data_IF_360101063053
#
_entry.id   IF_360101063053
#
_cell.length_a   1.000
_cell.length_b   1.000
_cell.length_c   1.000
_cell.angle_alpha   90.00
_cell.angle_beta   90.00
_cell.angle_gamma   90.00
#
_symmetry.space_group_name_H-M   'P 1'
#
loop_
_entity.id
_entity.type
_entity.pdbx_description
1 polymer ?
#
# COMPACT_ATOMS: atom_id res chain seq x y z
N UNK A 1 -13.24 -12.41 -3.28
CA UNK A 1 -11.82 -12.89 -2.66
C UNK A 1 -10.78 -12.99 -3.61
N UNK A 2 -10.61 -13.33 -4.33
CA UNK A 2 -9.30 -13.83 -5.28
C UNK A 2 -9.26 -12.45 -6.12
N UNK A 3 -10.20 -11.51 -6.75
CA UNK A 3 -10.01 -10.44 -7.81
C UNK A 3 -9.80 -9.51 -6.88
N UNK A 4 -10.77 -8.98 -5.39
CA UNK A 4 -10.07 -8.04 -4.66
C UNK A 4 -9.33 -7.86 -4.26
N UNK A 5 -8.38 -8.93 -4.05
CA UNK A 5 -6.97 -9.42 -3.16
C UNK A 5 -5.95 -8.69 -4.40
N UNK A 6 -6.11 -9.33 -5.46
CA UNK A 6 -5.56 -8.92 -6.83
C UNK A 6 -5.59 -7.05 -7.14
N UNK A 7 -6.70 -6.78 -6.62
CA UNK A 7 -7.03 -5.70 -6.87
C UNK A 7 -6.51 -4.54 -6.27
N UNK A 8 -6.21 -5.04 -4.75
CA UNK A 8 -5.60 -4.33 -3.83
C UNK A 8 -4.32 -4.37 -3.72
N UNK A 9 -3.75 -5.39 -4.26
CA UNK A 9 -2.47 -5.44 -4.34
C UNK A 9 -1.48 -4.77 -5.76
N UNK A 10 -2.93 -4.52 -6.74
CA UNK A 10 -2.49 -3.69 -7.93
C UNK A 10 -2.56 -2.41 -8.02
N UNK A 11 -3.39 -1.82 -6.35
CA UNK A 11 -3.45 -0.48 -5.99
C UNK A 11 -2.41 -0.26 -4.73
N UNK A 12 -1.19 -0.99 -4.39
CA UNK A 12 -0.50 -0.61 -3.31
C UNK A 12 -1.40 -0.90 -1.72
N UNK A 13 -2.38 -1.50 -1.07
CA UNK A 13 -3.31 -1.27 -0.18
C UNK A 13 -3.41 -2.99 -0.06
N UNK A 14 -3.91 -2.48 1.59
CA UNK A 14 -4.63 -3.69 2.27
C UNK A 14 -5.65 -3.63 2.42
N UNK A 15 -6.44 -4.88 2.87
CA UNK A 15 -7.83 -4.52 3.04
C UNK A 15 -8.42 -3.85 4.14
N UNK A 16 -7.37 -3.44 5.20
CA UNK A 16 -7.75 -2.18 6.00
C UNK A 16 -7.47 -0.81 5.62
N UNK A 17 -6.54 -0.61 4.42
CA UNK A 17 -6.07 0.42 4.12
C UNK A 17 -7.40 0.72 3.04
N UNK A 18 -7.65 -0.13 2.50
CA UNK A 18 -8.64 -0.10 1.44
C UNK A 18 -10.27 0.54 1.32
N UNK A 19 -10.61 0.27 3.13
CA UNK A 19 -11.64 0.54 3.83
C UNK A 19 -11.73 2.35 3.84
N UNK A 20 -10.11 2.28 4.95
CA UNK A 20 -9.80 4.12 5.40
C UNK A 20 -9.83 4.76 3.87
N UNK A 21 -8.95 4.64 2.76
CA UNK A 21 -9.15 5.29 1.33
C UNK A 21 -10.29 5.64 0.93
N UNK A 22 -11.23 4.65 1.13
CA UNK A 22 -12.71 5.14 0.23
C UNK A 22 -13.47 6.17 1.61
N UNK A 23 -12.99 6.14 2.77
CA UNK A 23 -13.19 7.11 3.57
C UNK A 23 -12.81 8.87 2.96
N UNK A 24 -11.41 8.45 3.10
CA UNK A 24 -10.54 9.49 2.88
C UNK A 24 -10.80 10.29 1.15
N UNK A 25 -10.48 9.15 0.28
CA UNK A 25 -11.35 10.14 -1.12
C UNK A 25 -12.58 10.88 -1.14
N UNK A 26 -13.86 10.24 0.32
CA UNK A 26 -15.21 10.90 0.53
C UNK A 26 -14.91 12.50 1.07
N UNK A 27 -13.80 12.17 1.95
CA UNK A 27 -13.29 13.97 2.81
C UNK A 27 -12.81 14.69 1.79
N UNK A 28 -11.63 14.28 1.31
CA UNK A 28 -10.62 14.69 0.17
C UNK A 28 -12.06 15.45 -1.04
N UNK A 29 -13.04 14.81 -1.74
CA UNK A 29 -13.83 15.21 -2.78
C UNK A 29 -14.59 16.43 -1.59
N UNK A 30 -14.77 16.15 -0.79
CA UNK A 30 -15.61 17.64 -0.56
C UNK A 30 -14.85 18.80 -0.30
N UNK A 31 -13.70 18.51 0.04
CA UNK A 31 -12.44 19.69 0.27
C UNK A 31 -12.48 20.37 -1.41
N UNK A 32 -13.17 19.71 -2.66
CA UNK A 32 -12.40 19.67 -3.99
C UNK A 32 -10.68 19.11 -3.52
N UNK A 33 -10.32 18.69 -3.21
CA UNK A 33 -9.32 17.76 -3.14
C UNK A 33 -9.18 16.36 -3.90
N UNK A 34 -8.08 15.90 -4.06
CA UNK A 34 -8.04 14.38 -4.63
C UNK A 34 -6.89 13.67 -3.71
N UNK A 35 -7.52 12.38 -3.30
CA UNK A 35 -6.86 11.73 -2.37
C UNK A 35 -6.00 10.59 -3.57
N UNK A 36 -4.47 10.09 -2.61
CA UNK A 36 -3.73 9.85 -3.67
C UNK A 36 -2.51 8.81 -2.69
N UNK A 37 -2.79 7.61 -3.10
CA UNK A 37 -2.32 6.43 -1.68
C UNK A 37 -0.39 6.96 -2.53
N UNK A 38 0.16 7.02 -1.25
CA UNK A 38 1.38 7.17 -0.89
C UNK A 38 2.24 5.97 -1.07
N UNK A 39 1.89 4.87 -1.07
CA UNK A 39 2.19 3.02 -1.67
C UNK A 39 1.81 3.20 -2.71
N UNK A 40 1.24 3.56 -3.45
CA UNK A 40 0.94 3.07 -5.12
C UNK A 40 2.18 3.67 -5.54
N UNK A 41 2.46 2.89 -6.37
CA UNK A 41 4.24 2.78 -7.59
C UNK A 41 3.65 2.85 -8.56
N UNK A 42 1.91 2.29 -8.92
CA UNK A 42 2.02 2.05 -9.97
C UNK A 42 1.70 0.18 -10.30
N UNK A 43 0.73 -0.36 -11.10
CA UNK A 43 0.14 -1.49 -10.86
C UNK A 43 1.21 -2.58 -11.55
N UNK A 44 2.17 -2.77 -12.05
CA UNK A 44 3.35 -3.36 -12.55
C UNK A 44 4.38 -3.94 -10.91
N UNK A 45 4.71 -2.40 -10.53
CA UNK A 45 5.43 -2.28 -9.45
C UNK A 45 5.29 -3.11 -8.35
N UNK A 46 3.86 -2.67 -8.09
CA UNK A 46 3.31 -2.94 -6.78
C UNK A 46 2.82 -5.12 -7.13
N UNK A 47 2.41 -5.10 -7.91
CA UNK A 47 2.69 -6.80 -8.36
C UNK A 47 4.17 -7.26 -7.72
N UNK A 48 4.96 -6.32 -8.38
CA UNK A 48 6.44 -7.02 -8.55
C UNK A 48 6.65 -7.18 -6.64
N UNK A 49 7.03 -5.99 -6.19
CA UNK A 49 6.86 -5.93 -4.59
C UNK A 49 6.02 -6.98 -4.06
N UNK A 50 4.54 -7.05 -3.91
CA UNK A 50 4.21 -8.17 -3.29
C UNK A 50 4.76 -9.64 -3.38
N UNK A 51 4.44 -9.85 -4.47
CA UNK A 51 5.09 -11.55 -5.19
C UNK A 51 7.10 -10.92 -5.01
N UNK A 52 7.60 -10.06 -4.87
CA UNK A 52 9.33 -9.86 -4.99
C UNK A 52 9.93 -10.69 -5.99
N UNK A 53 9.15 -10.16 -7.17
CA UNK A 53 9.71 -10.97 -8.56
C UNK A 53 10.03 -9.69 -9.39
N UNK A 54 10.95 -10.35 -10.43
CA UNK A 54 11.46 -9.23 -11.55
C UNK A 54 13.21 -8.88 -11.25
N UNK A 55 13.38 -7.68 -11.84
CA UNK A 55 14.71 -7.42 -11.91
C UNK A 55 16.08 -7.78 -10.83
N UNK A 56 15.39 -7.64 -9.25
CA UNK A 56 15.68 -7.25 -8.05
C UNK A 56 15.04 -8.51 -7.13
N UNK A 57 14.51 -9.48 -7.61
CA UNK A 57 13.76 -10.40 -6.92
C UNK A 57 13.85 -11.79 -7.22
N UNK A 58 13.31 -12.74 -7.34
CA UNK A 58 12.80 -13.96 -7.78
C UNK A 58 12.14 -14.21 -8.54
N UNK A 59 12.38 -15.01 -9.90
CA UNK A 59 12.24 -15.18 -11.43
C UNK A 59 10.45 -15.52 -11.11
N UNK A 60 9.88 -15.20 -12.21
CA UNK A 60 8.48 -15.25 -12.61
C UNK A 60 7.80 -16.85 -12.37
N UNK A 61 8.56 -17.93 -12.54
CA UNK A 61 7.70 -18.72 -12.75
C UNK A 61 7.60 -19.26 -10.88
N UNK A 62 8.47 -18.66 -10.23
CA UNK A 62 7.90 -18.96 -8.33
C UNK A 62 6.35 -18.21 -8.27
N UNK A 63 5.51 -17.82 -8.99
CA UNK A 63 4.22 -17.48 -9.22
C UNK A 63 3.42 -18.65 -8.73
N UNK A 64 4.11 -19.75 -9.62
CA UNK A 64 3.35 -21.25 -9.82
C UNK A 64 3.29 -22.06 -9.25
N UNK A 65 4.61 -22.44 -8.34
CA UNK A 65 5.32 -23.11 -7.43
C UNK A 65 4.83 -22.51 -5.90
N UNK A 66 4.57 -23.39 -5.01
CA UNK A 66 4.46 -23.33 -3.47
C UNK A 66 5.38 -23.08 -2.66
N UNK A 67 6.48 -22.17 -2.75
CA UNK A 67 7.84 -21.90 -2.00
C UNK A 67 7.16 -21.23 -1.77
N UNK A 68 8.02 -20.80 -0.33
CA UNK A 68 8.06 -19.76 0.73
C UNK A 68 9.18 -18.76 -0.36
N UNK A 69 8.27 -17.41 -0.12
CA UNK A 69 9.40 -16.60 -1.06
C UNK A 69 9.37 -15.63 0.31
N UNK A 70 10.54 -14.57 0.43
CA UNK A 70 11.00 -13.53 1.09
C UNK A 70 9.81 -12.26 1.07
N UNK A 71 9.31 -11.96 1.33
CA UNK A 71 8.93 -10.32 1.25
C UNK A 71 10.29 -9.44 1.03
N UNK A 72 9.70 -8.46 0.00
CA UNK A 72 10.50 -7.61 -0.67
C UNK A 72 11.09 -6.62 0.62
N UNK A 73 10.76 -6.43 1.82
CA UNK A 73 10.78 -5.79 3.07
C UNK A 73 11.20 -6.19 4.39
N UNK A 74 11.10 -5.75 5.27
CA UNK A 74 11.29 -6.30 6.60
C UNK A 74 9.93 -5.92 7.81
N UNK A 75 8.92 -5.61 6.67
CA UNK A 75 7.22 -4.83 7.20
C UNK A 75 7.44 -3.98 8.14
N UNK A 76 7.90 -3.15 8.55
CA UNK A 76 8.07 -1.56 8.96
C UNK A 76 8.57 -0.78 7.91
N UNK A 77 9.31 -0.98 7.11
CA UNK A 77 9.40 0.15 5.93
C UNK A 77 9.11 -0.51 4.52
N UNK A 78 8.30 0.06 4.20
CA UNK A 78 7.91 -0.17 2.74
C UNK A 78 7.93 1.34 1.13
N UNK A 79 8.38 0.77 0.25
CA UNK A 79 8.93 1.99 -0.75
C UNK A 79 7.21 2.63 -1.00
N UNK A 80 7.88 4.04 -0.85
CA UNK A 80 6.60 4.93 -1.29
C UNK A 80 7.01 6.01 -2.50
N UNK A 81 5.84 6.49 -2.76
CA UNK A 81 5.86 7.63 -4.20
C UNK A 81 6.75 8.19 -3.92
N UNK A 82 7.66 8.84 -5.06
CA UNK A 82 8.26 10.35 -4.63
C UNK A 82 8.16 11.32 -4.45
N UNK A 83 8.64 12.54 -3.42
CA UNK A 83 7.68 13.44 -3.09
C UNK A 83 6.78 13.01 -2.15
N UNK A 84 6.10 11.76 -1.81
CA UNK A 84 5.00 11.60 -1.02
C UNK A 84 5.13 10.80 0.66
N UNK A 85 5.56 11.82 1.62
CA UNK A 85 5.86 11.12 2.66
C UNK A 85 4.58 10.65 3.82
N UNK A 86 3.53 11.16 2.92
CA UNK A 86 2.01 10.72 3.73
C UNK A 86 1.45 10.69 2.30
N UNK A 87 0.19 10.38 2.95
CA UNK A 87 -1.05 9.87 1.91
C UNK A 87 -1.61 11.29 1.70
N UNK A 88 -2.12 11.99 -0.03
CA UNK A 88 -2.46 13.48 0.19
C UNK A 88 -3.88 13.38 0.10
N UNK A 89 -4.17 14.69 0.17
CA UNK A 89 -5.70 14.67 0.84
C UNK A 89 -6.08 13.92 2.47
N UNK A 90 -5.38 13.48 2.64
CA UNK A 90 -5.37 13.37 4.24
C UNK A 90 -4.49 14.37 5.18
N UNK A 91 -5.37 15.45 6.26
CA UNK A 91 -4.55 16.12 6.91
C UNK A 91 -4.22 15.34 8.24
N UNK A 92 -3.18 15.63 9.19
CA UNK A 92 -2.26 15.22 9.81
C UNK A 92 -3.47 15.22 11.44
N UNK A 93 -4.39 14.31 12.19
CA UNK A 93 -5.48 13.47 12.43
C UNK A 93 -6.79 13.05 11.61
N UNK A 94 -6.40 13.17 10.74
CA UNK A 94 -7.33 12.07 9.64
C UNK A 94 -7.21 11.13 9.38
N UNK A 95 -6.31 10.44 10.07
CA UNK A 95 -5.78 9.27 9.72
C UNK A 95 -6.73 8.03 10.93
N UNK A 96 -7.36 7.51 9.83
CA UNK A 96 -8.21 6.45 10.65
C UNK A 96 -7.72 5.28 11.68
N UNK A 97 -6.24 4.57 10.93
CA UNK A 97 -5.10 4.53 11.81
C UNK A 97 -3.84 5.07 12.26
N UNK A 98 -4.21 5.62 13.80
CA UNK A 98 -3.16 5.91 14.50
C UNK A 98 -2.24 5.32 14.34
N UNK A 99 -0.66 6.17 14.19
CA UNK A 99 0.45 5.46 14.79
C UNK A 99 0.22 5.98 16.60
N UNK A 100 0.36 4.01 16.49
CA UNK A 100 0.08 3.88 17.65
C UNK A 100 1.09 5.00 18.62
N UNK A 101 -0.26 5.44 19.89
CA UNK A 101 0.55 6.38 21.06
C UNK A 101 2.17 5.86 21.68
N UNK A 102 3.31 6.65 21.24
CA UNK A 102 4.57 6.36 21.52
C UNK A 102 4.45 6.55 23.31
N UNK A 103 3.57 5.67 24.16
CA UNK A 103 3.29 5.88 25.49
C UNK A 103 3.75 4.60 26.49
N UNK A 104 5.16 4.50 26.36
CA UNK A 104 6.59 4.54 27.13
C UNK A 104 7.10 5.83 27.87
N UNK A 105 6.69 6.23 28.77
CA UNK A 105 7.26 6.78 29.46
C UNK A 105 7.42 6.11 31.13
#
# INVERSE_FOLDING_TARGET
MFLFHVYSVVNGETSVESQDHDVYRKVATSRAESFVNSYDLGRLKNLQLFFNVGENGYPFYTLFIPLRIMPYTDGRSWARRPGFDRHHGVRQGEELTDEEEEGWT
#
